data_IF_620898904506
#
_entry.id   IF_620898904506
#
_cell.length_a   1.000
_cell.length_b   1.000
_cell.length_c   1.000
_cell.angle_alpha   90.00
_cell.angle_beta   90.00
_cell.angle_gamma   90.00
#
_symmetry.space_group_name_H-M   'P 1'
#
loop_
_entity.id
_entity.type
_entity.pdbx_description
1 polymer ?
#
# COMPACT_ATOMS: atom_id res chain seq x y z
N UNK A 1 -17.25 5.72 9.40
CA UNK A 1 -17.62 6.97 9.72
C UNK A 1 -17.15 8.15 10.63
N UNK A 2 -16.71 8.67 9.95
CA UNK A 2 -15.35 9.42 10.97
C UNK A 2 -16.37 10.50 12.27
N UNK A 3 -15.54 10.64 13.14
CA UNK A 3 -15.77 11.52 14.27
C UNK A 3 -15.31 13.03 14.27
N UNK A 4 -16.28 13.80 14.40
CA UNK A 4 -15.90 15.24 14.55
C UNK A 4 -16.12 15.55 16.11
N UNK A 5 -14.95 16.25 16.31
CA UNK A 5 -14.79 17.37 17.99
C UNK A 5 -13.83 17.71 17.92
N UNK A 6 -14.40 18.64 18.56
CA UNK A 6 -13.76 20.09 19.21
C UNK A 6 -12.83 20.30 19.83
N UNK A 7 -11.63 20.23 19.80
CA UNK A 7 -10.50 20.20 20.80
C UNK A 7 -9.35 21.71 20.47
N UNK A 8 -8.83 22.15 21.42
CA UNK A 8 -8.57 23.34 21.93
C UNK A 8 -8.90 24.43 20.60
N UNK A 9 -10.16 24.79 20.48
CA UNK A 9 -10.18 25.88 19.43
C UNK A 9 -10.25 25.55 18.01
N UNK A 10 -9.91 24.28 18.11
CA UNK A 10 -9.67 23.29 16.69
C UNK A 10 -10.89 22.87 16.34
N UNK A 11 -11.45 22.05 15.20
CA UNK A 11 -12.36 20.86 15.03
C UNK A 11 -11.30 19.86 14.67
N UNK A 12 -11.24 18.71 15.25
CA UNK A 12 -10.65 17.70 15.02
C UNK A 12 -11.51 16.61 14.37
N UNK A 13 -11.33 15.73 13.47
CA UNK A 13 -11.81 14.91 12.32
C UNK A 13 -11.46 13.55 12.62
N UNK A 14 -11.69 12.35 13.19
CA UNK A 14 -10.79 11.18 14.05
C UNK A 14 -11.65 9.72 12.88
N UNK A 15 -10.99 9.79 12.43
CA UNK A 15 -11.30 8.04 11.30
C UNK A 15 -10.99 6.89 12.12
N UNK A 16 -11.52 5.65 12.69
CA UNK A 16 -11.54 4.92 13.35
C UNK A 16 -11.98 3.45 12.31
N UNK A 17 -10.94 2.67 11.98
CA UNK A 17 -11.14 1.30 11.19
C UNK A 17 -10.37 0.21 12.05
N UNK A 18 -11.33 -1.04 11.78
CA UNK A 18 -10.68 -2.16 12.72
C UNK A 18 -9.67 -2.60 11.73
N UNK A 19 -8.45 -2.72 12.69
CA UNK A 19 -7.41 -3.50 12.22
C UNK A 19 -6.44 -2.40 12.06
N UNK A 20 -6.60 -1.07 10.99
CA UNK A 20 -5.95 -0.14 10.72
C UNK A 20 -5.52 0.96 11.98
N UNK A 21 -4.50 1.88 12.04
CA UNK A 21 -4.31 2.80 12.81
C UNK A 21 -5.30 4.24 12.62
N UNK A 22 -5.49 4.53 13.78
CA UNK A 22 -6.17 5.81 14.19
C UNK A 22 -5.75 6.91 13.45
N UNK A 23 -6.43 7.68 12.20
CA UNK A 23 -5.96 8.49 11.30
C UNK A 23 -6.72 9.91 12.22
N UNK A 24 -6.08 10.75 12.33
CA UNK A 24 -6.63 12.37 13.01
C UNK A 24 -5.78 13.23 12.31
N UNK A 25 -6.71 14.52 12.32
CA UNK A 25 -6.30 15.69 11.80
C UNK A 25 -7.02 17.03 12.33
N UNK A 26 -6.66 18.07 12.57
CA UNK A 26 -7.12 19.06 13.48
C UNK A 26 -7.00 20.04 12.61
N UNK A 27 -8.44 20.83 11.80
CA UNK A 27 -8.55 21.96 11.30
C UNK A 27 -9.06 22.82 11.94
N UNK A 28 -9.11 24.29 11.70
CA UNK A 28 -10.00 25.75 11.76
C UNK A 28 -11.49 25.52 11.82
N UNK A 29 -11.91 24.59 10.65
CA UNK A 29 -13.18 24.64 10.49
C UNK A 29 -13.56 23.87 10.49
N UNK A 30 -15.28 23.55 10.96
CA UNK A 30 -16.17 22.14 11.12
C UNK A 30 -16.36 21.70 9.30
N UNK A 31 -16.63 22.66 8.77
CA UNK A 31 -16.79 22.21 7.22
C UNK A 31 -16.05 21.79 6.53
N UNK A 32 -14.73 22.20 6.63
CA UNK A 32 -13.56 21.73 6.17
C UNK A 32 -13.12 20.35 6.93
N UNK A 33 -13.11 20.22 8.22
CA UNK A 33 -13.05 18.98 8.87
C UNK A 33 -13.56 17.60 8.06
N UNK A 34 -15.13 18.34 7.96
CA UNK A 34 -15.71 17.10 7.56
C UNK A 34 -15.77 16.95 5.69
N UNK A 35 -15.71 17.85 4.98
CA UNK A 35 -14.64 17.76 3.75
C UNK A 35 -13.64 16.56 3.87
N UNK A 36 -12.57 16.87 4.45
CA UNK A 36 -11.40 16.17 4.77
C UNK A 36 -11.60 14.48 4.98
N UNK A 37 -12.95 14.57 6.36
CA UNK A 37 -13.03 13.31 6.83
C UNK A 37 -13.45 12.19 4.97
N UNK A 38 -14.59 12.89 5.24
CA UNK A 38 -15.22 12.07 3.89
C UNK A 38 -14.66 11.87 2.35
N UNK A 39 -13.37 12.92 1.95
CA UNK A 39 -12.15 12.31 1.10
C UNK A 39 -11.51 11.72 1.93
N UNK A 40 -10.75 11.03 3.02
CA UNK A 40 -10.39 10.27 3.47
C UNK A 40 -11.05 9.15 3.58
N UNK A 41 -12.11 9.41 4.41
CA UNK A 41 -12.98 7.56 4.19
C UNK A 41 -13.14 7.47 2.59
N UNK A 42 -13.61 8.27 1.72
CA UNK A 42 -13.22 8.07 -0.12
C UNK A 42 -11.97 7.33 -0.22
N UNK A 43 -10.88 7.76 -0.14
CA UNK A 43 -9.57 7.31 0.12
C UNK A 43 -9.36 5.80 0.49
N UNK A 44 -9.99 5.70 1.37
CA UNK A 44 -9.65 4.22 2.51
C UNK A 44 -10.45 3.13 1.63
N UNK A 45 -11.58 3.80 1.21
CA UNK A 45 -12.45 2.83 0.45
C UNK A 45 -12.06 2.11 -0.64
N UNK A 46 -11.93 3.42 -1.81
CA UNK A 46 -10.99 2.76 -2.98
C UNK A 46 -9.63 2.19 -2.58
N UNK A 47 -9.80 1.39 -1.55
CA UNK A 47 -7.98 0.57 -1.19
C UNK A 47 -6.77 1.06 -1.61
N UNK A 48 -6.79 2.92 -1.67
CA UNK A 48 -5.97 3.87 -1.88
C UNK A 48 -5.59 3.77 -0.45
N UNK A 49 -5.28 2.60 0.34
CA UNK A 49 -4.34 3.22 1.46
C UNK A 49 -2.59 2.69 1.51
N UNK A 50 -2.11 3.51 1.02
CA UNK A 50 -0.95 3.34 0.46
C UNK A 50 -0.46 4.44 -0.72
N UNK A 51 0.15 5.72 -0.37
CA UNK A 51 0.60 5.95 -1.76
C UNK A 51 1.81 4.92 -2.33
N UNK A 52 0.57 4.09 -3.16
CA UNK A 52 1.13 3.45 -4.26
C UNK A 52 2.14 4.21 -5.04
N UNK A 53 3.70 3.89 -5.05
CA UNK A 53 4.71 5.13 -5.80
C UNK A 53 4.25 4.77 -7.25
N UNK A 54 3.47 5.27 -8.37
CA UNK A 54 2.59 4.85 -9.47
C UNK A 54 4.16 4.49 -10.18
N UNK A 55 5.48 5.07 -10.26
CA UNK A 55 6.50 5.02 -10.85
C UNK A 55 7.39 3.10 -10.20
N UNK A 56 6.83 3.03 -8.57
CA UNK A 56 7.31 1.27 -8.24
C UNK A 56 6.13 0.54 -8.84
N UNK A 57 5.25 0.47 -9.39
CA UNK A 57 4.31 0.27 -10.43
C UNK A 57 5.21 -0.56 -11.83
N UNK A 58 5.84 0.02 -12.19
CA UNK A 58 6.16 0.51 -13.24
C UNK A 58 7.43 -0.73 -13.18
N UNK A 59 8.13 -1.13 -12.38
CA UNK A 59 9.43 -2.09 -12.11
C UNK A 59 8.87 -3.42 -12.38
N UNK A 60 9.62 -4.22 -13.15
CA UNK A 60 9.31 -5.52 -13.23
C UNK A 60 9.18 -6.68 -12.07
N UNK A 61 8.34 -7.84 -11.97
CA UNK A 61 8.32 -8.26 -10.74
C UNK A 61 9.82 -8.88 -10.70
N UNK A 62 10.27 -9.10 -11.90
CA UNK A 62 11.69 -9.84 -11.98
C UNK A 62 12.83 -8.67 -10.77
N UNK A 63 12.88 -7.67 -11.22
CA UNK A 63 13.58 -6.49 -10.32
C UNK A 63 13.06 -6.50 -8.73
N UNK A 64 11.79 -6.36 -8.71
CA UNK A 64 11.24 -7.04 -7.16
C UNK A 64 12.21 -8.30 -6.46
N UNK A 65 12.05 -9.25 -6.82
CA UNK A 65 12.45 -10.49 -6.79
C UNK A 65 13.97 -10.16 -6.44
N UNK A 66 14.60 -9.52 -7.42
CA UNK A 66 15.93 -9.38 -7.60
C UNK A 66 16.17 -9.04 -6.17
N UNK A 67 15.91 -7.65 -5.91
CA UNK A 67 16.21 -7.03 -5.19
C UNK A 67 15.68 -7.80 -3.55
N UNK A 68 14.61 -8.55 -3.61
CA UNK A 68 14.53 -9.18 -2.25
C UNK A 68 15.59 -10.21 -1.99
N UNK A 69 16.39 -10.82 -3.09
CA UNK A 69 17.41 -11.65 -2.50
C UNK A 69 18.15 -11.38 -2.07
N UNK A 70 18.59 -10.34 -2.82
CA UNK A 70 20.04 -8.97 -2.03
C UNK A 70 19.68 -9.09 -0.97
N UNK A 71 18.77 -8.50 -0.80
CA UNK A 71 18.43 -7.79 0.69
C UNK A 71 18.42 -8.11 1.56
N UNK A 72 17.13 -8.81 1.35
CA UNK A 72 16.34 -10.03 2.92
C UNK A 72 16.68 -11.20 2.28
N UNK A 73 16.46 -12.10 1.65
CA UNK A 73 16.69 -13.30 1.49
C UNK A 73 18.12 -14.27 2.07
N UNK A 74 19.47 -13.26 1.23
CA UNK A 74 20.40 -13.29 1.56
C UNK A 74 21.07 -13.76 3.26
N UNK A 75 20.47 -12.87 4.14
CA UNK A 75 20.51 -13.18 5.49
C UNK A 75 19.32 -14.30 6.24
N UNK A 76 18.51 -14.68 5.66
CA UNK A 76 17.60 -15.98 6.15
C UNK A 76 18.55 -17.38 6.03
N UNK A 77 18.04 -18.16 6.76
CA UNK A 77 18.56 -19.43 7.50
C UNK A 77 18.20 -20.16 6.00
N UNK A 78 16.81 -19.99 5.40
CA UNK A 78 16.10 -20.42 3.99
C UNK A 78 16.72 -20.07 2.88
N UNK A 79 17.44 -19.19 2.71
CA UNK A 79 18.15 -18.42 1.62
C UNK A 79 18.43 -19.68 0.24
N UNK A 80 19.11 -20.50 0.18
CA UNK A 80 18.91 -21.57 -0.62
C UNK A 80 17.34 -22.25 -0.84
N UNK A 81 16.27 -22.31 -0.54
CA UNK A 81 15.10 -22.57 -0.75
C UNK A 81 14.78 -21.27 -1.62
N UNK A 82 14.82 -20.12 -0.66
CA UNK A 82 14.10 -19.06 -1.78
C UNK A 82 14.58 -18.89 -2.68
N UNK A 83 16.48 -19.24 -3.06
CA UNK A 83 16.87 -18.92 -3.99
C UNK A 83 16.04 -19.74 -5.15
N UNK A 84 15.55 -20.90 -4.89
CA UNK A 84 15.56 -22.02 -5.81
C UNK A 84 13.93 -21.39 -6.24
N UNK A 85 13.01 -20.91 -5.57
CA UNK A 85 11.94 -20.98 -5.67
C UNK A 85 11.29 -19.17 -6.54
N UNK A 86 12.85 -17.91 -6.23
CA UNK A 86 12.68 -16.88 -7.06
C UNK A 86 13.17 -17.30 -8.27
N UNK A 87 14.17 -17.84 -8.29
CA UNK A 87 14.74 -18.85 -9.95
C UNK A 87 13.88 -19.37 -10.89
N UNK A 88 12.49 -19.81 -9.83
CA UNK A 88 11.67 -20.26 -10.69
C UNK A 88 10.63 -19.55 -11.38
N UNK A 89 10.24 -18.52 -10.39
CA UNK A 89 9.24 -16.88 -10.03
C UNK A 89 10.01 -16.37 -11.86
N UNK A 90 11.54 -15.79 -11.18
CA UNK A 90 12.28 -15.08 -12.56
C UNK A 90 12.06 -15.56 -13.83
N UNK A 91 11.42 -16.93 -14.27
CA UNK A 91 11.59 -17.60 -15.49
C UNK A 91 10.40 -17.81 -16.15
N UNK A 92 9.01 -17.54 -15.10
CA UNK A 92 8.07 -16.95 -15.49
C UNK A 92 7.48 -15.75 -16.28
N UNK A 93 7.21 -16.28 -17.24
CA UNK A 93 6.33 -15.13 -18.32
C UNK A 93 5.86 -13.63 -17.48
N UNK A 94 5.37 -13.94 -16.17
CA UNK A 94 4.63 -13.07 -15.64
C UNK A 94 5.81 -12.08 -14.83
N UNK A 95 7.14 -12.45 -14.73
CA UNK A 95 8.51 -11.90 -14.01
C UNK A 95 8.68 -10.39 -15.16
N UNK A 96 8.51 -10.63 -16.53
CA UNK A 96 8.78 -10.30 -17.54
C UNK A 96 7.82 -8.51 -17.68
N UNK A 97 6.37 -8.68 -16.51
CA UNK A 97 5.67 -8.06 -16.54
C UNK A 97 5.91 -6.76 -15.43
N UNK A 98 5.51 -5.32 -15.29
CA UNK A 98 5.38 -4.55 -14.76
C UNK A 98 4.41 -5.32 -13.27
N UNK A 99 4.93 -4.98 -12.37
CA UNK A 99 3.68 -5.16 -10.75
C UNK A 99 2.61 -4.55 -11.00
N UNK A 100 2.26 -3.14 -11.64
CA UNK A 100 1.00 -3.04 -11.52
C UNK A 100 -0.16 -3.22 -12.73
N UNK A 101 0.62 -4.37 -13.89
CA UNK A 101 0.22 -4.85 -14.99
C UNK A 101 -0.06 -6.60 -14.51
N UNK A 102 0.06 -7.03 -13.34
CA UNK A 102 -0.26 -8.48 -12.90
C UNK A 102 -1.34 -8.18 -12.37
N UNK A 103 -2.71 -9.07 -13.44
CA UNK A 103 -3.69 -8.90 -13.22
C UNK A 103 -4.54 -10.22 -13.47
N UNK A 104 -5.47 -10.44 -13.08
CA UNK A 104 -6.02 -12.00 -13.11
C UNK A 104 -6.35 -12.35 -14.41
N UNK A 105 -7.01 -11.63 -15.53
CA UNK A 105 -6.78 -11.85 -16.76
C UNK A 105 -5.52 -12.08 -17.78
N UNK A 106 -4.61 -12.01 -17.15
CA UNK A 106 -3.34 -12.22 -17.58
C UNK A 106 -2.30 -13.83 -17.21
N UNK A 107 -2.86 -14.18 -16.06
CA UNK A 107 -2.54 -15.55 -15.12
C UNK A 107 -3.57 -16.85 -16.15
N UNK A 108 -3.88 -16.40 -17.37
CA UNK A 108 -4.72 -17.81 -18.25
C UNK A 108 -3.79 -17.42 -19.19
#
# INVERSE_FOLDING_TARGET
MASIRRKKDKWQAVIRRAGEATITRSVRSKTDARKWAIAVEQRLDKGMSGTVNKAALNDSLEAYLGRYEAEISAFKACHHVERYIIGKWKRHGLARLPIGAVTTDRLL
#
